data_IF_061737920161
#
_entry.id   IF_061737920161
#
_cell.length_a   1.000
_cell.length_b   1.000
_cell.length_c   1.000
_cell.angle_alpha   90.00
_cell.angle_beta   90.00
_cell.angle_gamma   90.00
#
_symmetry.space_group_name_H-M   'P 1'
#
loop_
_entity.id
_entity.type
_entity.pdbx_description
1 polymer ?
#
# COMPACT_ATOMS: atom_id res chain seq x y z
N UNK A 1 -9.26 -10.71 9.28
CA UNK A 1 -8.47 -9.95 7.98
C UNK A 1 -8.92 -11.04 6.84
N UNK A 2 -8.83 -10.47 5.41
CA UNK A 2 -9.32 -11.22 4.19
C UNK A 2 -7.93 -11.57 3.47
N UNK A 3 -7.41 -12.55 3.30
CA UNK A 3 -7.00 -12.89 2.23
C UNK A 3 -7.30 -13.02 1.30
N UNK A 4 -6.43 -12.63 -0.24
CA UNK A 4 -7.21 -12.43 -1.56
C UNK A 4 -6.40 -13.56 -2.08
N UNK A 5 -6.34 -14.86 -2.62
CA UNK A 5 -5.51 -15.65 -3.22
C UNK A 5 -5.71 -15.06 -4.65
N UNK A 6 -4.63 -14.82 -5.19
CA UNK A 6 -3.94 -14.33 -6.53
C UNK A 6 -2.63 -15.27 -7.48
N UNK A 7 -2.08 -14.77 -8.06
CA UNK A 7 -1.22 -15.36 -8.77
C UNK A 7 -0.17 -14.03 -9.01
N UNK A 8 0.69 -14.10 -8.72
CA UNK A 8 1.96 -13.06 -8.19
C UNK A 8 2.58 -13.28 -10.24
N UNK A 9 2.76 -12.28 -10.87
CA UNK A 9 3.54 -12.67 -12.32
C UNK A 9 4.73 -12.11 -11.95
N UNK A 10 5.20 -11.52 -10.97
CA UNK A 10 6.92 -10.52 -11.14
C UNK A 10 6.45 -9.11 -10.92
N UNK A 11 7.54 -8.22 -11.02
CA UNK A 11 7.49 -6.54 -11.25
C UNK A 11 9.01 -6.50 -12.17
N UNK A 12 8.82 -5.36 -12.44
CA UNK A 12 9.83 -4.44 -13.14
C UNK A 12 9.72 -2.77 -12.66
N UNK A 13 11.25 -2.37 -12.58
CA UNK A 13 11.21 -1.04 -12.59
C UNK A 13 11.51 -0.62 -13.77
N UNK A 14 10.85 0.81 -13.71
CA UNK A 14 10.38 1.78 -15.16
C UNK A 14 10.70 3.48 -14.75
N UNK A 15 11.71 4.56 -15.31
CA UNK A 15 10.98 5.33 -14.86
C UNK A 15 9.45 5.72 -14.95
N UNK A 16 8.95 7.04 -14.44
CA UNK A 16 7.27 7.19 -14.03
C UNK A 16 6.84 8.08 -15.36
N UNK A 17 8.07 9.02 -16.10
CA UNK A 17 7.64 9.86 -17.29
C UNK A 17 7.11 9.10 -18.45
N UNK A 18 8.04 7.80 -18.54
CA UNK A 18 7.77 6.59 -19.73
C UNK A 18 6.86 5.86 -19.66
N UNK A 19 6.51 5.31 -18.49
CA UNK A 19 5.60 3.94 -18.49
C UNK A 19 4.52 4.17 -18.28
N UNK A 20 3.51 5.13 -18.56
CA UNK A 20 2.01 4.92 -18.74
C UNK A 20 2.16 4.69 -20.92
N UNK A 21 2.45 5.17 -21.46
CA UNK A 21 2.43 4.77 -22.86
C UNK A 21 2.93 3.03 -23.16
N UNK A 22 4.36 3.04 -22.27
CA UNK A 22 4.79 1.91 -22.06
C UNK A 22 4.29 0.08 -21.80
N UNK A 23 2.82 0.69 -20.55
CA UNK A 23 2.34 -0.37 -19.90
C UNK A 23 1.60 -1.98 -20.42
N UNK A 24 1.39 -1.55 -21.81
CA UNK A 24 1.88 -2.82 -22.50
C UNK A 24 3.21 -3.92 -22.91
N UNK A 25 4.11 -2.65 -23.10
CA UNK A 25 5.18 -3.19 -23.00
C UNK A 25 5.64 -3.85 -21.63
N UNK A 26 5.58 -3.31 -20.61
CA UNK A 26 5.88 -3.61 -18.98
C UNK A 26 5.28 -4.34 -18.86
N UNK A 27 3.75 -4.94 -18.97
CA UNK A 27 3.07 -6.24 -18.40
C UNK A 27 3.93 -8.08 -19.50
N UNK A 28 4.11 -7.29 -21.09
CA UNK A 28 5.39 -7.99 -21.79
C UNK A 28 6.32 -8.59 -21.49
N UNK A 29 7.17 -7.77 -20.44
CA UNK A 29 8.26 -7.60 -19.72
C UNK A 29 8.44 -8.22 -18.69
N UNK A 30 7.31 -8.16 -17.59
CA UNK A 30 7.10 -8.96 -16.55
C UNK A 30 6.74 -10.54 -16.81
N UNK A 31 5.82 -10.75 -17.71
CA UNK A 31 5.47 -12.09 -18.20
C UNK A 31 7.00 -12.79 -19.00
N UNK A 32 7.39 -12.14 -19.19
CA UNK A 32 8.79 -12.90 -20.10
C UNK A 32 10.03 -13.27 -19.36
N UNK A 33 10.08 -12.58 -17.91
CA UNK A 33 11.29 -12.61 -16.95
C UNK A 33 10.83 -13.37 -15.57
N UNK A 34 9.66 -12.75 -15.70
CA UNK A 34 9.12 -14.05 -13.94
C UNK A 34 8.79 -15.06 -14.46
N UNK A 35 8.50 -15.80 -13.49
CA UNK A 35 7.51 -17.32 -13.37
C UNK A 35 6.23 -16.80 -12.70
N UNK A 36 5.36 -16.90 -12.93
CA UNK A 36 4.24 -16.56 -11.98
C UNK A 36 3.79 -17.13 -10.99
N UNK A 37 3.16 -17.08 -9.61
CA UNK A 37 3.58 -17.57 -8.38
C UNK A 37 2.23 -17.20 -7.63
N UNK A 38 1.73 -18.35 -7.00
CA UNK A 38 0.42 -18.25 -6.38
C UNK A 38 0.53 -17.48 -4.78
N UNK A 39 0.25 -16.39 -4.34
CA UNK A 39 0.04 -15.70 -3.56
C UNK A 39 -0.98 -15.40 -2.31
N UNK A 40 -0.65 -15.13 -1.46
CA UNK A 40 -2.27 -14.61 -0.46
C UNK A 40 -2.10 -13.35 -0.42
N UNK A 41 -2.68 -12.23 -0.87
CA UNK A 41 -2.63 -10.78 -0.83
C UNK A 41 -3.59 -10.08 0.61
N UNK A 42 -2.87 -9.47 1.44
CA UNK A 42 -3.35 -9.24 2.57
C UNK A 42 -3.44 -7.85 2.63
N UNK A 43 -4.64 -7.06 2.31
CA UNK A 43 -4.57 -5.36 2.38
C UNK A 43 -5.00 -5.18 4.02
N UNK A 44 -4.18 -4.29 4.87
CA UNK A 44 -4.17 -4.47 6.38
C UNK A 44 -3.11 -3.48 7.22
N UNK A 45 -3.55 -2.60 7.72
CA UNK A 45 -3.19 -1.74 8.94
C UNK A 45 -1.95 -1.02 7.84
N UNK A 46 -2.48 -0.41 6.68
CA UNK A 46 -2.17 0.37 5.98
C UNK A 46 -0.78 0.07 5.07
N UNK A 47 -0.92 -1.35 4.71
CA UNK A 47 0.50 -2.33 3.98
C UNK A 47 -0.75 -2.86 2.92
N UNK A 48 -0.16 -3.20 1.82
CA UNK A 48 -0.31 -4.83 0.91
C UNK A 48 1.04 -5.42 1.55
N UNK A 49 0.94 -6.46 1.72
CA UNK A 49 1.70 -8.01 2.07
C UNK A 49 1.22 -9.10 1.14
N UNK A 50 2.20 -9.70 0.43
CA UNK A 50 1.91 -10.66 -0.27
C UNK A 50 2.79 -12.23 0.43
N UNK A 51 1.69 -13.16 1.02
CA UNK A 51 2.24 -14.44 1.48
C UNK A 51 2.53 -15.57 0.36
N UNK A 52 3.46 -16.44 0.47
CA UNK A 52 3.49 -17.54 -0.13
C UNK A 52 2.97 -18.62 0.81
N UNK A 53 2.17 -19.62 0.23
CA UNK A 53 2.24 -21.00 1.02
C UNK A 53 3.05 -21.53 1.61
N UNK A 54 2.92 -21.51 2.77
CA UNK A 54 3.98 -22.25 4.15
C UNK A 54 5.23 -21.13 4.32
N UNK A 55 5.45 -19.75 3.98
CA UNK A 55 6.22 -19.07 4.68
C UNK A 55 5.83 -18.23 5.62
N UNK A 56 5.79 -18.09 6.56
CA UNK A 56 5.53 -16.89 8.00
C UNK A 56 6.05 -15.63 7.52
N UNK A 57 6.99 -15.47 6.49
CA UNK A 57 7.10 -13.67 6.03
C UNK A 57 6.77 -13.79 5.03
N UNK A 58 6.34 -12.65 5.15
CA UNK A 58 5.61 -11.90 2.94
C UNK A 58 6.85 -11.74 2.28
N UNK A 59 6.60 -12.36 1.50
CA UNK A 59 7.57 -11.87 0.07
C UNK A 59 7.52 -10.75 -0.04
N UNK A 60 7.17 -9.25 -0.15
CA UNK A 60 6.80 -8.29 -0.11
C UNK A 60 6.05 -8.33 1.10
N UNK A 61 6.44 -6.14 1.53
CA UNK A 61 5.35 -5.66 2.51
C UNK A 61 5.64 -4.38 1.81
N UNK A 62 4.30 -3.66 0.97
CA UNK A 62 4.33 -2.25 0.54
C UNK A 62 3.27 -1.37 1.72
N UNK A 63 3.84 -0.07 1.89
CA UNK A 63 3.23 0.77 2.36
C UNK A 63 1.95 1.34 1.17
N UNK A 64 0.66 1.45 1.93
CA UNK A 64 -0.11 2.32 1.11
C UNK A 64 -0.45 3.49 0.78
N UNK A 65 0.53 4.38 1.55
CA UNK A 65 0.70 6.08 1.46
C UNK A 65 1.38 6.08 0.29
N UNK A 66 0.37 7.26 -0.70
CA UNK A 66 0.73 7.41 -1.66
C UNK A 66 1.38 7.28 -2.90
N UNK A 67 1.78 6.12 -3.16
CA UNK A 67 2.60 5.87 -4.34
C UNK A 67 2.05 4.83 -4.70
N UNK A 68 0.92 3.96 -4.03
CA UNK A 68 0.04 2.84 -4.65
C UNK A 68 -0.99 2.88 -5.19
N UNK A 69 -0.46 2.96 -6.69
CA UNK A 69 -1.94 3.43 -7.33
C UNK A 69 -2.71 1.80 -8.22
N UNK A 70 -3.16 1.12 -7.43
CA UNK A 70 -3.36 -0.34 -8.72
C UNK A 70 -4.28 0.80 -9.76
N UNK A 71 -4.15 -0.51 -10.44
CA UNK A 71 -5.15 -0.65 -12.38
C UNK A 71 -4.90 -1.43 -12.81
N UNK A 72 -6.87 -1.86 -13.12
CA UNK A 72 -7.09 -3.15 -14.11
C UNK A 72 -5.75 -2.77 -15.17
N UNK A 73 -5.56 -3.72 -15.77
CA UNK A 73 -4.53 -3.82 -17.33
C UNK A 73 -4.87 -3.23 -18.69
N UNK A 74 -4.93 -2.79 -19.74
CA UNK A 74 -5.51 -3.06 -21.07
C UNK A 74 -6.14 -4.04 -21.27
N UNK A 75 -6.96 -3.58 -22.15
CA UNK A 75 -7.88 -5.21 -22.75
C UNK A 75 -7.05 -5.97 -23.51
N UNK A 76 -6.03 -5.30 -24.25
CA UNK A 76 -5.01 -6.37 -24.89
C UNK A 76 -4.15 -7.08 -23.86
N UNK A 77 -4.24 -6.83 -22.44
CA UNK A 77 -3.47 -7.41 -21.97
C UNK A 77 -3.90 -8.23 -20.76
N UNK A 78 -5.09 -8.58 -21.14
CA UNK A 78 -5.97 -9.40 -20.05
C UNK A 78 -5.43 -10.92 -20.04
N UNK A 79 -5.43 -11.28 -19.44
CA UNK A 79 -5.89 -13.23 -19.06
C UNK A 79 -7.40 -13.46 -19.56
N UNK A 80 -7.98 -14.33 -20.63
CA UNK A 80 -9.03 -14.74 -20.66
C UNK A 80 -9.78 -15.71 -20.12
N UNK A 81 -9.36 -15.79 -18.96
CA UNK A 81 -10.05 -16.59 -17.61
C UNK A 81 -9.40 -15.69 -16.33
N UNK A 82 -8.86 -14.89 -16.31
CA UNK A 82 -8.63 -14.28 -15.20
C UNK A 82 -8.03 -12.58 -15.27
N UNK A 83 -9.02 -11.77 -13.98
CA UNK A 83 -8.63 -10.20 -14.54
C UNK A 83 -7.20 -10.00 -14.33
N UNK A 84 -6.55 -8.87 -14.97
CA UNK A 84 -5.20 -8.56 -14.53
C UNK A 84 -5.25 -7.13 -13.93
N UNK A 85 -4.11 -6.82 -13.16
CA UNK A 85 -4.20 -5.60 -12.88
C UNK A 85 -2.58 -5.64 -12.48
N UNK A 86 -2.35 -4.17 -12.55
CA UNK A 86 -0.75 -3.68 -11.77
C UNK A 86 -0.91 -2.61 -10.83
N UNK A 87 -0.19 -2.65 -9.80
CA UNK A 87 0.16 -1.47 -9.08
C UNK A 87 1.28 -1.31 -9.39
N UNK A 88 1.84 0.64 -8.88
CA UNK A 88 2.73 1.03 -9.21
C UNK A 88 2.96 1.17 -7.48
N UNK A 89 4.61 1.42 -7.56
CA UNK A 89 5.17 1.60 -5.99
C UNK A 89 6.27 2.63 -6.78
N UNK A 90 6.73 3.70 -5.72
CA UNK A 90 7.61 4.51 -5.98
C UNK A 90 8.84 3.84 -4.99
N UNK A 91 10.01 3.52 -5.25
CA UNK A 91 10.90 2.96 -4.66
C UNK A 91 12.22 3.88 -4.63
N UNK A 92 13.05 4.15 -4.64
CA UNK A 92 14.37 4.71 -4.35
C UNK A 92 14.96 5.18 -5.56
N UNK A 93 15.89 6.47 -5.62
CA UNK A 93 16.82 7.01 -6.57
C UNK A 93 15.67 6.85 -7.92
N UNK A 94 14.43 7.83 -7.82
CA UNK A 94 13.60 8.02 -8.55
C UNK A 94 12.94 7.02 -9.32
N UNK A 95 13.11 5.87 -9.47
CA UNK A 95 12.67 4.51 -10.10
C UNK A 95 11.29 4.38 -9.71
N UNK A 96 9.97 3.76 -10.21
CA UNK A 96 8.93 2.76 -9.92
C UNK A 96 8.67 1.79 -10.42
N UNK A 97 8.24 0.81 -9.25
CA UNK A 97 8.28 -0.52 -9.11
C UNK A 97 6.77 -1.06 -9.72
N UNK A 98 6.64 -1.62 -11.06
CA UNK A 98 5.08 -1.74 -11.26
C UNK A 98 5.14 -3.74 -10.85
N UNK A 99 4.28 -3.93 -9.93
CA UNK A 99 3.93 -5.46 -9.43
C UNK A 99 2.53 -5.81 -10.54
N UNK A 100 2.83 -7.01 -11.14
CA UNK A 100 1.41 -7.28 -11.92
C UNK A 100 1.17 -8.80 -11.10
N UNK A 101 -0.12 -8.92 -11.69
CA UNK A 101 -0.85 -9.71 -10.66
C UNK A 101 -1.84 -10.29 -11.34
N UNK A 102 -2.72 -11.46 -11.43
CA UNK A 102 -3.54 -12.22 -11.84
C UNK A 102 -4.26 -12.81 -10.91
N UNK A 103 -6.01 -12.04 -11.23
CA UNK A 103 -7.13 -12.72 -9.79
C UNK A 103 -8.55 -13.30 -10.61
N UNK A 104 -9.24 -13.81 -9.95
CA UNK A 104 -10.35 -14.10 -10.68
C UNK A 104 -11.41 -12.61 -10.28
N UNK A 105 -11.27 -12.03 -9.00
CA UNK A 105 -12.10 -11.17 -8.70
C UNK A 105 -10.76 -9.60 -9.01
N UNK A 106 -10.12 -8.95 -10.04
CA UNK A 106 -9.35 -8.06 -9.57
C UNK A 106 -9.66 -6.76 -9.49
N UNK A 107 -11.01 -6.59 -9.63
CA UNK A 107 -11.49 -5.03 -9.46
C UNK A 107 -11.71 -5.16 -7.85
N UNK A 108 -12.56 -6.46 -7.61
CA UNK A 108 -12.39 -5.81 -5.41
C UNK A 108 -10.95 -5.98 -5.06
N UNK A 109 -10.16 -6.44 -5.80
CA UNK A 109 -8.82 -6.62 -4.60
C UNK A 109 -8.15 -5.02 -5.33
N UNK A 110 -8.50 -4.54 -5.87
CA UNK A 110 -8.29 -2.93 -5.99
C UNK A 110 -9.57 -2.39 -5.36
N UNK A 111 -10.62 -2.21 -5.53
CA UNK A 111 -11.63 -1.66 -4.94
C UNK A 111 -10.97 -1.58 -3.22
N UNK A 112 -10.67 -3.20 -2.85
CA UNK A 112 -10.30 -3.21 -1.12
C UNK A 112 -9.08 -2.62 -1.02
N UNK A 113 -8.13 -2.32 -1.96
CA UNK A 113 -6.83 -1.59 -1.79
C UNK A 113 -7.27 -0.15 -1.62
N UNK A 114 -8.39 0.84 -2.23
CA UNK A 114 -8.56 1.75 -2.37
C UNK A 114 -8.90 2.33 -1.04
N UNK A 115 -10.21 1.70 -0.68
CA UNK A 115 -11.17 1.64 0.04
C UNK A 115 -9.83 1.73 1.74
N UNK A 116 -9.34 0.26 1.77
CA UNK A 116 -8.22 0.75 2.81
C UNK A 116 -7.32 1.73 3.08
N UNK A 117 -6.43 2.12 2.17
CA UNK A 117 -5.55 3.48 1.63
C UNK A 117 -6.75 4.68 1.97
N UNK A 118 -7.93 4.76 1.58
CA UNK A 118 -8.47 6.12 2.29
C UNK A 118 -8.80 6.09 3.45
N UNK A 119 -9.48 4.89 4.59
CA UNK A 119 -9.51 4.77 6.27
C UNK A 119 -8.37 5.09 6.60
N UNK A 120 -6.89 4.32 5.68
CA UNK A 120 -5.79 4.32 6.81
C UNK A 120 -5.21 6.41 7.08
N UNK A 121 -5.70 6.75 5.92
CA UNK A 121 -5.27 8.33 5.64
C UNK A 121 -6.38 9.36 6.87
N UNK A 122 -7.41 8.93 6.35
CA UNK A 122 -8.53 9.59 7.48
C UNK A 122 -8.51 9.19 9.17
N UNK A 123 -7.84 8.18 9.42
CA UNK A 123 -6.94 7.42 10.66
C UNK A 123 -6.33 8.52 11.19
N UNK A 124 -5.26 8.65 10.01
CA UNK A 124 -4.01 9.48 10.45
C UNK A 124 -4.37 11.07 10.71
N UNK A 125 -5.18 11.49 9.70
CA UNK A 125 -5.97 13.33 10.02
C UNK A 125 -6.50 13.22 11.67
N UNK A 126 -7.39 12.15 11.73
CA UNK A 126 -8.28 11.86 13.08
C UNK A 126 -7.50 11.76 14.03
N UNK A 127 -5.96 11.29 14.24
CA UNK A 127 -4.99 11.11 15.10
C UNK A 127 -4.26 12.32 15.31
N UNK A 128 -4.08 12.84 14.04
CA UNK A 128 -3.28 14.23 14.25
C UNK A 128 -4.10 15.45 15.28
N UNK A 129 -5.40 15.26 14.99
CA UNK A 129 -6.28 16.24 15.12
C UNK A 129 -5.87 16.15 16.78
N UNK A 130 -6.37 14.87 17.13
CA UNK A 130 -6.72 14.45 18.61
C UNK A 130 -5.40 14.80 19.32
N UNK A 131 -4.43 14.38 18.78
CA UNK A 131 -2.38 15.18 19.62
C UNK A 131 -2.50 16.70 19.67
N UNK A 132 -3.08 17.23 19.12
CA UNK A 132 -3.31 18.71 18.57
C UNK A 132 -3.99 19.40 19.68
N UNK A 133 -5.08 18.59 20.14
CA UNK A 133 -6.30 18.77 21.20
C UNK A 133 -5.71 18.45 22.77
N UNK A 134 -5.37 17.49 22.61
CA UNK A 134 -4.31 16.73 23.69
C UNK A 134 -3.28 17.95 24.95
N UNK A 135 -2.57 18.93 23.91
CA UNK A 135 -1.15 19.39 24.26
C UNK A 135 -2.10 20.79 24.76
N UNK A 136 -3.56 21.07 24.77
CA UNK A 136 -3.54 22.21 25.08
C UNK A 136 -4.71 22.37 26.71
N UNK A 137 -4.60 21.54 26.83
CA UNK A 137 -5.32 20.87 28.61
C UNK A 137 -4.09 20.55 29.09
N UNK A 138 -2.66 21.29 29.79
CA UNK A 138 -2.43 21.20 31.47
C UNK A 138 -1.64 22.64 31.61
N UNK A 139 -2.24 23.69 31.65
CA UNK A 139 -1.95 25.19 31.87
C UNK A 139 -3.06 25.48 33.20
N UNK A 140 -3.55 24.24 34.37
CA UNK A 140 -4.37 24.48 35.16
C UNK A 140 -4.15 24.59 37.13
N UNK A 141 -3.71 25.13 37.41
CA UNK A 141 -3.86 25.24 39.16
C UNK A 141 -2.45 24.80 39.89
N UNK A 142 -2.17 25.53 40.69
CA UNK A 142 -1.25 25.01 42.18
C UNK A 142 -0.27 26.13 42.67
N UNK A 143 -1.17 27.08 43.69
CA UNK A 143 -0.64 28.25 44.76
C UNK A 143 0.25 27.89 45.41
N UNK A 144 1.54 28.80 45.76
CA UNK A 144 2.08 28.43 46.21
C UNK A 144 2.52 29.55 47.63
N UNK A 145 1.98 29.29 48.43
CA UNK A 145 1.99 30.22 49.71
C UNK A 145 2.93 28.84 50.64
N UNK A 146 4.10 28.95 51.31
CA UNK A 146 4.63 29.10 52.35
C UNK A 146 6.08 30.03 52.24
N UNK A 147 6.11 31.75 53.15
CA UNK A 147 6.94 31.87 53.15
C UNK A 147 7.27 31.91 54.98
N UNK A 148 8.67 31.46 54.76
CA UNK A 148 9.38 31.79 56.66
C UNK A 148 9.91 32.58 56.40
N UNK A 149 10.09 33.06 58.02
CA UNK A 149 10.92 33.63 59.24
C UNK A 149 12.29 34.14 58.41
N UNK A 150 12.53 35.38 59.08
CA UNK A 150 13.55 35.99 59.99
C UNK A 150 13.87 37.58 59.20
N UNK A 151 13.46 38.78 60.37
CA UNK A 151 14.33 38.78 61.71
C UNK A 151 13.71 40.02 62.95
#
# INVERSE_FOLDING_TARGET
MKHMPVEYCGYTAMDRRCAAPMIPWIISEIRKKNVPQKVNLLVASGFVSAYVTNKEQPLFKHPLRGTLKPQVAPPSCQDPKAGTFLYMIKGDEGLYYYHLFRAKDADAIILSCYARKKIYSTQKENTCIKVHHATRDISGAGELDTLAATS
#
